data_IF_617846772292
#
_entry.id   IF_617846772292
#
_cell.length_a   1.000
_cell.length_b   1.000
_cell.length_c   1.000
_cell.angle_alpha   90.00
_cell.angle_beta   90.00
_cell.angle_gamma   90.00
#
_symmetry.space_group_name_H-M   'P 1'
#
loop_
_entity.id
_entity.type
_entity.pdbx_description
1 polymer ?
#
# COMPACT_ATOMS: atom_id res chain seq x y z
N UNK A 1 -11.72 61.30 -3.13
CA UNK A 1 -11.61 62.35 -1.24
C UNK A 1 -11.48 61.37 -0.86
N UNK A 2 -10.24 61.31 0.20
CA UNK A 2 -9.39 60.07 1.05
C UNK A 2 -10.47 59.35 1.93
N UNK A 3 -10.26 58.01 2.44
CA UNK A 3 -8.77 57.70 3.53
C UNK A 3 -9.81 56.30 3.97
N UNK A 4 -8.54 55.04 3.53
CA UNK A 4 -7.46 54.85 4.48
C UNK A 4 -7.91 54.70 5.50
N UNK A 5 -8.19 52.66 6.23
CA UNK A 5 -7.50 52.40 6.93
C UNK A 5 -6.71 50.74 7.25
N UNK A 6 -5.66 50.70 7.47
CA UNK A 6 -5.26 49.68 7.84
C UNK A 6 -5.59 48.66 8.87
N UNK A 7 -5.54 47.46 9.16
CA UNK A 7 -4.90 47.05 9.80
C UNK A 7 -4.82 45.62 9.64
N UNK A 8 -3.35 45.25 9.65
CA UNK A 8 -2.67 44.09 9.21
C UNK A 8 -2.62 43.39 10.84
N UNK A 9 -2.97 41.93 10.42
CA UNK A 9 -1.94 41.27 11.52
C UNK A 9 -1.59 40.03 10.28
N UNK A 10 -0.55 39.37 10.53
CA UNK A 10 0.31 38.72 9.96
C UNK A 10 0.51 37.24 10.53
N UNK A 11 0.93 36.09 9.97
CA UNK A 11 2.04 35.23 10.20
C UNK A 11 0.82 33.83 10.98
N UNK A 12 1.32 32.23 10.86
CA UNK A 12 2.44 32.00 10.50
C UNK A 12 1.98 30.64 9.31
N UNK A 13 3.12 30.28 8.57
CA UNK A 13 2.35 28.69 8.17
C UNK A 13 2.71 28.50 6.41
N UNK A 14 3.82 28.96 5.97
CA UNK A 14 4.36 27.77 5.03
C UNK A 14 5.53 27.03 5.13
N UNK A 15 6.15 26.30 4.32
CA UNK A 15 6.94 25.32 4.16
C UNK A 15 6.35 24.06 4.30
N UNK A 16 6.76 23.13 3.16
CA UNK A 16 7.95 22.93 2.22
C UNK A 16 7.58 22.22 1.01
N UNK A 17 7.49 22.58 -0.20
CA UNK A 17 7.56 21.51 -1.54
C UNK A 17 9.48 21.28 -1.60
N UNK A 18 10.01 20.05 -1.55
CA UNK A 18 11.21 20.04 -2.12
C UNK A 18 11.22 19.24 -2.99
N UNK A 19 11.51 19.84 -4.15
CA UNK A 19 12.22 19.31 -5.82
C UNK A 19 13.67 19.52 -5.59
N UNK A 20 14.44 18.57 -5.59
CA UNK A 20 15.81 18.33 -5.54
C UNK A 20 16.64 18.44 -7.08
N UNK A 21 16.61 19.64 -7.55
CA UNK A 21 17.72 20.02 -8.68
C UNK A 21 19.25 20.07 -7.83
N UNK A 22 20.21 19.07 -9.30
CA UNK A 22 20.84 19.13 -8.45
C UNK A 22 21.96 20.18 -9.46
N UNK A 23 23.01 21.02 -8.88
CA UNK A 23 24.30 22.02 -9.72
C UNK A 23 25.27 21.98 -8.91
N UNK A 24 26.49 21.39 -8.90
CA UNK A 24 27.41 21.41 -8.20
C UNK A 24 28.09 22.96 -7.92
N UNK A 25 28.66 23.31 -6.53
CA UNK A 25 29.58 24.09 -6.31
C UNK A 25 30.48 23.80 -4.96
N UNK A 26 31.89 23.10 -5.06
CA UNK A 26 33.22 22.93 -4.05
C UNK A 26 33.15 24.02 -2.94
N UNK A 27 33.90 23.05 -2.06
CA UNK A 27 34.74 23.41 -1.05
C UNK A 27 34.78 23.58 0.33
N UNK A 28 35.16 23.52 1.21
CA UNK A 28 35.76 23.69 2.19
C UNK A 28 34.53 24.50 3.68
N UNK A 29 33.83 23.79 4.74
CA UNK A 29 35.04 23.62 6.12
C UNK A 29 34.62 22.38 6.88
N UNK A 30 35.25 21.83 7.66
CA UNK A 30 35.09 20.82 8.33
C UNK A 30 34.92 21.45 9.68
N UNK A 31 33.72 20.74 10.39
CA UNK A 31 34.30 20.60 12.18
C UNK A 31 33.52 20.13 12.70
N UNK A 32 32.89 19.12 13.42
CA UNK A 32 31.75 19.01 14.30
C UNK A 32 30.78 18.23 13.99
N UNK A 33 30.17 17.13 13.91
CA UNK A 33 28.79 16.00 13.65
C UNK A 33 29.43 15.02 14.58
N UNK A 34 29.53 15.48 15.39
CA UNK A 34 29.18 14.10 16.41
C UNK A 34 27.84 13.48 16.72
N UNK A 35 27.79 12.52 16.08
CA UNK A 35 27.21 11.17 15.70
C UNK A 35 25.67 11.32 16.78
N UNK A 36 24.76 11.52 15.55
CA UNK A 36 23.31 11.41 15.83
C UNK A 36 23.56 9.72 14.99
N UNK A 37 23.61 8.72 15.72
CA UNK A 37 23.45 7.20 15.24
C UNK A 37 22.25 6.92 14.89
N UNK A 38 21.67 7.10 13.73
CA UNK A 38 20.63 6.29 13.61
C UNK A 38 20.76 5.25 13.35
N UNK A 39 19.53 4.74 14.36
CA UNK A 39 19.44 3.10 14.44
C UNK A 39 19.47 2.50 13.40
N UNK A 40 20.33 1.68 12.81
CA UNK A 40 20.20 0.74 11.69
C UNK A 40 19.32 0.25 11.81
N UNK A 41 18.55 0.28 11.41
CA UNK A 41 16.89 -0.54 10.94
C UNK A 41 16.78 -1.87 10.43
N UNK A 42 16.90 -2.92 11.26
CA UNK A 42 16.84 -4.51 10.57
C UNK A 42 16.67 -4.92 9.71
N UNK A 43 17.37 -5.18 8.80
CA UNK A 43 16.41 -5.48 7.84
C UNK A 43 15.35 -6.92 8.03
N UNK A 44 14.35 -6.65 7.41
CA UNK A 44 12.97 -7.79 7.40
C UNK A 44 12.74 -8.38 6.28
N UNK A 45 12.34 -9.16 6.17
CA UNK A 45 11.69 -10.26 5.40
C UNK A 45 10.48 -9.31 5.07
N UNK A 46 10.00 -9.73 3.78
CA UNK A 46 9.06 -9.15 3.18
C UNK A 46 8.50 -9.59 1.26
N UNK A 47 7.28 -10.02 1.49
CA UNK A 47 6.35 -11.08 1.15
C UNK A 47 5.86 -9.94 -0.27
N UNK A 48 6.40 -9.26 -1.35
CA UNK A 48 5.73 -7.95 -2.49
C UNK A 48 4.78 -8.53 -3.24
N UNK A 49 3.48 -8.43 -3.34
CA UNK A 49 2.69 -8.58 -4.29
C UNK A 49 2.09 -7.60 -5.43
N UNK A 50 2.86 -7.27 -6.58
CA UNK A 50 2.56 -6.10 -6.97
C UNK A 50 1.31 -6.14 -8.29
N UNK A 51 0.66 -5.01 -8.76
CA UNK A 51 -0.41 -4.94 -9.14
C UNK A 51 -0.33 -3.76 -10.07
N UNK A 52 -0.65 -3.52 -11.22
CA UNK A 52 -0.78 -2.09 -12.22
C UNK A 52 -2.53 -1.56 -11.97
N UNK A 53 -2.51 -0.25 -11.32
CA UNK A 53 -3.91 0.29 -11.78
C UNK A 53 -4.41 0.34 -13.07
N UNK A 54 -3.08 0.86 -14.29
CA UNK A 54 -3.59 1.05 -15.19
C UNK A 54 -1.55 0.79 -15.80
N UNK A 55 -1.42 -0.13 -16.87
CA UNK A 55 -0.17 -0.23 -17.07
C UNK A 55 0.26 1.06 -18.07
N UNK A 56 1.36 1.40 -18.27
CA UNK A 56 1.92 2.23 -19.26
C UNK A 56 1.64 1.66 -20.57
N UNK A 57 1.41 2.35 -22.18
CA UNK A 57 1.08 1.71 -23.20
C UNK A 57 2.76 0.49 -23.45
N UNK A 58 3.82 1.12 -23.23
CA UNK A 58 4.46 0.47 -23.02
C UNK A 58 5.16 -0.28 -21.69
N UNK A 59 5.38 -1.61 -21.82
CA UNK A 59 5.54 -2.34 -20.35
C UNK A 59 6.71 -2.40 -19.92
N UNK A 60 7.33 -1.79 -19.33
CA UNK A 60 8.65 -2.15 -19.22
C UNK A 60 9.46 -3.26 -18.38
N UNK A 61 10.52 -4.08 -18.55
CA UNK A 61 11.44 -4.69 -17.91
C UNK A 61 11.75 -4.38 -16.60
N UNK A 62 10.61 -4.90 -15.42
CA UNK A 62 11.02 -4.34 -14.12
C UNK A 62 11.50 -5.20 -13.42
N UNK A 63 12.39 -4.49 -12.36
CA UNK A 63 13.29 -5.61 -11.01
C UNK A 63 13.28 -4.97 -10.09
N UNK A 64 14.08 -5.71 -9.13
CA UNK A 64 14.23 -5.12 -7.48
C UNK A 64 15.29 -5.95 -7.60
N UNK A 65 16.43 -4.81 -7.00
CA UNK A 65 17.97 -5.10 -6.43
C UNK A 65 17.41 -5.86 -4.89
N UNK A 66 17.87 -7.06 -4.58
CA UNK A 66 18.01 -7.71 -3.34
C UNK A 66 19.39 -8.45 -3.16
N UNK A 67 19.96 -7.56 -2.34
CA UNK A 67 21.56 -7.73 -2.46
C UNK A 67 22.64 -7.42 -3.83
N UNK A 68 23.12 -8.70 -4.13
CA UNK A 68 23.54 -8.48 -5.65
C UNK A 68 22.76 -9.13 -6.40
N UNK A 69 21.42 -9.31 -6.49
CA UNK A 69 20.86 -10.21 -7.38
C UNK A 69 19.55 -9.31 -8.06
N UNK A 70 19.26 -9.32 -9.08
CA UNK A 70 18.10 -8.37 -9.96
C UNK A 70 16.88 -9.56 -10.08
N UNK A 71 15.79 -9.13 -9.13
CA UNK A 71 14.53 -10.16 -9.11
C UNK A 71 13.66 -9.58 -10.19
N UNK A 72 12.92 -10.16 -11.10
CA UNK A 72 12.41 -9.44 -11.98
C UNK A 72 10.63 -9.73 -11.16
N UNK A 73 10.06 -8.44 -11.83
CA UNK A 73 8.64 -7.98 -11.22
C UNK A 73 8.11 -7.78 -12.49
N UNK A 74 6.97 -8.45 -12.42
CA UNK A 74 5.76 -8.67 -13.89
C UNK A 74 4.13 -8.08 -13.47
N UNK A 75 4.31 -6.87 -12.81
CA UNK A 75 2.79 -6.71 -12.05
C UNK A 75 1.67 -6.66 -13.39
N UNK A 76 0.54 -7.43 -12.92
CA UNK A 76 -0.62 -7.83 -13.71
C UNK A 76 -1.37 -6.56 -13.43
N UNK A 77 -2.51 -6.34 -14.71
CA UNK A 77 -3.74 -5.36 -14.49
C UNK A 77 -4.48 -5.94 -13.01
N UNK A 78 -4.44 -4.77 -12.21
CA UNK A 78 -5.39 -5.34 -10.68
C UNK A 78 -5.67 -6.91 -10.37
N UNK A 79 -4.19 -7.17 -9.97
CA UNK A 79 -4.36 -8.59 -9.28
C UNK A 79 -2.79 -8.66 -8.91
N UNK A 80 -3.13 -9.24 -7.49
CA UNK A 80 -1.50 -9.31 -6.72
C UNK A 80 -1.39 -11.14 -6.43
N UNK A 81 -1.48 -11.62 -7.86
CA UNK A 81 -1.04 -13.22 -7.95
C UNK A 81 0.77 -13.34 -8.27
N UNK A 82 1.36 -12.24 -8.18
CA UNK A 82 2.86 -12.60 -8.10
C UNK A 82 3.37 -12.25 -6.57
N UNK A 83 4.29 -12.86 -5.92
CA UNK A 83 5.07 -12.54 -4.50
C UNK A 83 5.85 -12.52 -5.23
N UNK A 84 6.55 -11.74 -4.69
CA UNK A 84 8.35 -11.67 -4.47
C UNK A 84 8.40 -11.33 -2.89
N UNK A 85 9.89 -12.33 -3.04
CA UNK A 85 10.13 -12.44 -1.68
C UNK A 85 11.66 -11.26 -1.42
N UNK A 86 11.88 -10.40 -0.82
CA UNK A 86 12.92 -9.47 -0.41
C UNK A 86 13.51 -9.45 1.25
N UNK A 87 14.45 -9.40 1.29
CA UNK A 87 14.99 -8.58 2.69
C UNK A 87 15.23 -7.34 2.43
N UNK A 88 14.48 -6.48 3.17
CA UNK A 88 15.17 -5.08 2.70
C UNK A 88 15.13 -3.97 4.26
N UNK A 89 15.49 -3.11 4.77
CA UNK A 89 15.33 -2.30 5.85
C UNK A 89 14.44 -1.37 6.08
N UNK A 90 13.34 -1.47 5.06
CA UNK A 90 11.93 -0.54 5.36
C UNK A 90 11.86 0.32 4.09
N UNK A 91 12.98 -0.11 2.82
CA UNK A 91 12.84 0.60 1.92
C UNK A 91 13.39 0.00 0.21
N UNK A 92 12.80 0.30 -1.03
CA UNK A 92 13.01 -0.43 -1.79
C UNK A 92 12.84 0.01 -3.12
N UNK A 93 13.80 0.12 -3.97
CA UNK A 93 13.41 0.87 -5.57
C UNK A 93 13.02 -0.59 -6.27
N UNK A 94 12.03 0.09 -7.28
CA UNK A 94 11.74 -0.36 -8.52
C UNK A 94 12.41 -0.01 -9.78
N UNK A 95 12.76 -1.00 -10.09
CA UNK A 95 13.91 -0.59 -10.96
C UNK A 95 13.22 -0.91 -12.61
N UNK A 96 13.66 -0.02 -13.60
CA UNK A 96 13.63 -0.29 -15.16
C UNK A 96 14.82 -0.68 -15.82
N UNK A 97 14.64 -1.66 -16.32
CA UNK A 97 15.55 -2.09 -17.04
C UNK A 97 15.80 -1.23 -18.60
N UNK A 98 17.37 -1.36 -18.81
CA UNK A 98 17.13 -0.10 -20.15
C UNK A 98 18.49 -1.13 -20.65
N UNK A 99 17.95 -1.37 -22.55
CA UNK A 99 19.14 -2.16 -23.40
C UNK A 99 19.57 -0.96 -24.42
N UNK A 100 21.07 -0.95 -24.01
CA UNK A 100 21.64 -0.02 -25.02
C UNK A 100 21.96 -0.43 -26.25
N UNK A 101 22.09 -0.15 -27.54
CA UNK A 101 22.77 0.13 -28.63
C UNK A 101 24.07 -0.10 -28.53
N UNK A 102 24.90 -0.11 -27.69
CA UNK A 102 26.03 -0.19 -27.51
C UNK A 102 26.35 -1.93 -27.20
N UNK A 103 26.92 -2.26 -28.12
CA UNK A 103 27.47 -3.78 -27.26
C UNK A 103 28.67 -3.79 -26.16
N UNK A 104 28.43 -4.52 -25.64
CA UNK A 104 29.36 -4.60 -24.56
C UNK A 104 30.58 -5.62 -24.81
N UNK A 105 31.68 -6.11 -24.02
CA UNK A 105 32.73 -6.75 -24.50
C UNK A 105 33.08 -8.18 -25.22
N UNK A 106 31.47 -8.57 -25.03
CA UNK A 106 30.76 -10.17 -25.35
C UNK A 106 29.80 -9.99 -26.69
N UNK A 107 29.64 -8.82 -27.12
CA UNK A 107 29.13 -8.69 -28.09
C UNK A 107 27.34 -8.29 -27.98
N UNK A 108 26.82 -8.77 -26.97
CA UNK A 108 25.78 -8.23 -26.16
C UNK A 108 24.97 -6.92 -25.83
N UNK A 109 24.04 -6.39 -26.16
CA UNK A 109 23.62 -4.88 -26.01
C UNK A 109 23.92 -4.89 -24.43
N UNK A 110 24.61 -3.57 -24.05
CA UNK A 110 24.87 -3.24 -22.90
C UNK A 110 23.46 -3.28 -21.70
N UNK A 111 23.18 -3.87 -20.55
CA UNK A 111 22.39 -3.72 -19.94
C UNK A 111 22.42 -2.39 -18.82
N UNK A 112 21.99 -1.70 -18.52
CA UNK A 112 21.33 -1.08 -17.43
C UNK A 112 20.21 -0.92 -16.85
N UNK A 113 20.18 -0.08 -15.49
CA UNK A 113 19.11 0.04 -14.39
C UNK A 113 18.55 1.52 -13.85
N UNK A 114 17.72 1.71 -14.59
CA UNK A 114 17.22 2.97 -13.73
C UNK A 114 15.79 2.82 -12.73
N UNK A 115 15.89 3.86 -11.51
CA UNK A 115 15.17 3.73 -10.60
C UNK A 115 13.90 4.39 -11.75
N UNK A 116 12.64 3.27 -11.47
CA UNK A 116 11.33 4.12 -12.24
C UNK A 116 10.25 4.14 -10.98
N UNK A 117 10.18 3.96 -9.79
CA UNK A 117 9.82 4.41 -8.55
C UNK A 117 10.61 3.78 -7.19
N UNK A 118 11.13 4.33 -6.37
CA UNK A 118 11.13 4.38 -4.54
C UNK A 118 9.63 3.64 -3.98
N UNK A 119 9.98 2.95 -3.41
CA UNK A 119 8.81 2.23 -2.09
C UNK A 119 8.96 1.82 -0.57
N UNK A 120 8.39 2.76 -0.01
CA UNK A 120 8.21 2.87 1.21
C UNK A 120 7.99 1.53 1.84
N UNK A 121 8.58 0.58 2.55
CA UNK A 121 7.66 -0.47 2.65
C UNK A 121 7.46 -0.43 4.24
N UNK A 122 8.25 0.07 4.99
CA UNK A 122 7.99 0.63 6.44
C UNK A 122 6.88 1.41 6.68
N UNK A 123 6.13 1.80 5.68
CA UNK A 123 4.72 2.73 5.87
C UNK A 123 3.72 1.81 6.45
N UNK A 124 3.61 0.51 6.25
CA UNK A 124 2.86 -0.35 6.90
C UNK A 124 3.78 -1.32 7.92
N UNK A 125 2.66 -1.50 8.75
CA UNK A 125 3.69 -2.36 9.76
C UNK A 125 3.65 -3.80 9.33
N UNK A 126 2.71 -4.40 8.47
CA UNK A 126 2.88 -5.62 7.86
C UNK A 126 4.16 -5.83 6.82
N UNK A 127 4.28 -7.39 7.08
CA UNK A 127 5.30 -8.11 5.91
C UNK A 127 5.00 -8.55 4.72
N UNK A 128 3.47 -8.78 4.66
CA UNK A 128 2.93 -9.38 3.22
C UNK A 128 2.27 -8.03 2.52
N UNK A 129 2.78 -7.18 1.68
CA UNK A 129 2.42 -6.08 1.39
C UNK A 129 1.67 -6.19 -0.34
N UNK A 130 0.90 -5.43 -0.33
CA UNK A 130 -0.33 -5.26 -1.80
C UNK A 130 1.06 -3.84 -2.26
N UNK A 131 1.02 -3.73 -3.05
CA UNK A 131 2.03 -2.85 -3.91
C UNK A 131 1.05 -2.32 -5.06
N UNK A 132 -0.13 -1.18 -5.44
CA UNK A 132 -0.36 -1.21 -6.56
C UNK A 132 0.52 0.58 -7.26
N UNK A 133 0.86 0.34 -8.62
CA UNK A 133 1.66 0.54 -9.40
C UNK A 133 0.53 2.00 -10.25
N UNK A 134 0.79 3.52 -9.52
CA UNK A 134 -0.91 4.27 -9.89
C UNK A 134 0.07 5.14 -11.05
N UNK A 135 -0.42 5.35 -12.65
CA UNK A 135 0.08 6.81 -13.39
C UNK A 135 -0.12 7.97 -12.47
N UNK A 136 1.30 8.84 -12.45
CA UNK A 136 1.38 10.34 -12.04
C UNK A 136 1.04 11.53 -12.66
N UNK A 137 0.39 12.46 -12.56
CA UNK A 137 0.24 13.25 -13.17
C UNK A 137 0.92 13.49 -14.54
N UNK A 138 2.44 13.25 -14.36
CA UNK A 138 3.14 13.09 -15.48
C UNK A 138 3.16 12.07 -16.17
N UNK A 139 3.18 12.39 -17.50
CA UNK A 139 3.38 11.21 -18.47
C UNK A 139 4.14 9.98 -18.28
N UNK A 140 3.98 8.76 -18.31
CA UNK A 140 4.86 7.60 -18.21
C UNK A 140 6.02 7.54 -16.75
N UNK A 141 5.46 8.41 -15.94
CA UNK A 141 5.76 8.04 -14.12
C UNK A 141 4.94 7.59 -13.51
N UNK A 142 5.34 6.70 -12.67
CA UNK A 142 4.59 5.79 -11.47
C UNK A 142 4.98 6.25 -10.09
N UNK A 143 3.88 5.96 -9.59
CA UNK A 143 3.77 6.50 -8.07
C UNK A 143 3.80 4.99 -7.62
N UNK A 144 4.64 4.26 -6.45
CA UNK A 144 3.72 2.82 -5.74
C UNK A 144 2.99 3.80 -4.88
N UNK A 145 2.18 2.48 -4.06
CA UNK A 145 1.33 2.77 -3.48
C UNK A 145 0.68 1.53 -2.48
N UNK A 146 1.22 1.65 -1.16
CA UNK A 146 1.48 0.04 -0.56
C UNK A 146 0.55 0.22 0.55
N UNK A 147 0.05 -1.32 0.80
CA UNK A 147 -0.98 -1.40 2.00
C UNK A 147 -0.93 -2.88 2.27
N UNK A 148 -1.33 -3.00 3.87
CA UNK A 148 -1.27 -4.45 3.80
C UNK A 148 -2.02 -5.58 3.31
N UNK A 149 -1.69 -6.54 2.86
CA UNK A 149 -1.81 -7.43 2.02
C UNK A 149 -1.93 -9.30 3.13
N UNK A 150 -1.77 -9.01 3.85
CA UNK A 150 -1.58 -10.52 5.04
C UNK A 150 -2.70 -10.87 5.41
N UNK A 151 -2.91 -11.95 6.09
CA UNK A 151 -4.02 -12.83 6.58
C UNK A 151 -4.79 -12.16 7.37
N UNK A 152 -3.67 -11.38 8.33
CA UNK A 152 -3.75 -11.39 9.82
C UNK A 152 -4.48 -9.83 9.70
N UNK A 153 -4.03 -8.83 9.12
CA UNK A 153 -4.55 -7.41 8.48
C UNK A 153 -6.13 -7.65 7.93
N UNK A 154 -5.74 -8.77 6.99
CA UNK A 154 -6.78 -8.70 5.65
C UNK A 154 -7.51 -9.91 5.46
N UNK A 155 -8.32 -10.79 6.00
CA UNK A 155 -8.39 -12.19 6.33
C UNK A 155 -9.29 -12.56 4.87
N UNK A 156 -9.19 -13.73 4.32
CA UNK A 156 -10.42 -14.28 3.74
C UNK A 156 -11.96 -14.45 4.71
N UNK A 157 -12.95 -14.20 3.73
CA UNK A 157 -14.17 -13.56 4.03
C UNK A 157 -14.68 -12.07 4.64
N UNK A 158 -13.59 -11.14 4.28
CA UNK A 158 -13.33 -9.93 4.49
C UNK A 158 -13.78 -9.13 3.37
N UNK A 159 -13.94 -7.62 3.82
CA UNK A 159 -13.82 -6.75 2.72
C UNK A 159 -12.77 -5.71 3.20
N UNK A 160 -12.00 -4.96 2.69
CA UNK A 160 -11.36 -3.50 2.95
C UNK A 160 -11.27 -2.69 1.88
N UNK A 161 -11.03 -1.40 2.30
CA UNK A 161 -11.07 -0.35 1.61
C UNK A 161 -9.80 0.61 1.32
N UNK A 162 -9.53 0.50 0.21
CA UNK A 162 -7.76 1.53 0.66
C UNK A 162 -7.80 2.79 -0.55
N UNK A 163 -7.69 3.66 0.27
CA UNK A 163 -7.72 4.81 -0.03
C UNK A 163 -6.74 5.57 -0.08
N UNK A 164 -6.57 6.45 -1.26
CA UNK A 164 -5.45 6.74 -1.74
C UNK A 164 -5.58 8.62 -2.58
N UNK A 165 -7.30 8.28 -2.45
CA UNK A 165 -7.82 9.71 -2.42
C UNK A 165 -7.39 11.03 -1.21
N UNK A 166 -7.87 12.23 -1.53
CA UNK A 166 -7.57 13.17 -0.14
C UNK A 166 -8.77 13.62 0.35
N UNK A 167 -9.87 12.12 0.36
CA UNK A 167 -10.95 12.80 0.91
C UNK A 167 -11.68 11.13 1.89
N UNK A 168 -12.17 11.65 2.72
CA UNK A 168 -12.31 10.50 3.84
C UNK A 168 -13.58 9.68 3.13
N UNK A 169 -13.48 8.71 3.18
CA UNK A 169 -14.40 7.31 2.71
C UNK A 169 -15.09 6.94 3.69
N UNK A 170 -16.47 6.89 3.51
CA UNK A 170 -17.07 6.32 4.13
C UNK A 170 -17.57 4.91 3.74
N UNK A 171 -17.80 4.29 4.19
CA UNK A 171 -17.79 2.80 3.63
C UNK A 171 -19.34 2.01 5.07
N UNK A 172 -20.09 1.28 4.17
CA UNK A 172 -21.25 0.34 4.60
C UNK A 172 -21.23 -1.23 3.95
N UNK A 173 -21.37 -1.98 4.60
CA UNK A 173 -20.90 -3.30 3.71
C UNK A 173 -22.27 -4.21 5.16
N UNK A 174 -23.34 -4.38 4.35
CA UNK A 174 -24.57 -5.48 5.28
C UNK A 174 -24.66 -4.16 6.22
N UNK A 175 -25.19 -3.00 6.35
CA UNK A 175 -25.26 -2.55 7.74
C UNK A 175 -24.25 -2.10 8.64
N UNK A 176 -23.44 -2.51 8.73
CA UNK A 176 -21.62 -2.48 9.22
C UNK A 176 -21.19 -1.47 8.85
N UNK A 177 -20.73 -0.32 9.75
CA UNK A 177 -19.96 1.37 9.15
C UNK A 177 -18.54 1.00 9.19
N UNK A 178 -18.05 1.82 8.39
CA UNK A 178 -16.17 2.44 9.27
C UNK A 178 -15.99 3.67 7.78
N UNK A 179 -14.64 3.84 8.47
CA UNK A 179 -14.31 5.10 7.86
C UNK A 179 -12.77 4.74 7.45
N UNK A 180 -12.52 5.50 6.43
CA UNK A 180 -10.90 5.36 5.87
C UNK A 180 -10.69 6.47 5.39
N UNK A 181 -9.63 6.84 6.26
CA UNK A 181 -9.03 8.28 6.26
C UNK A 181 -7.73 8.28 5.20
N UNK A 182 -7.96 9.61 4.77
CA UNK A 182 -6.94 10.27 3.25
C UNK A 182 -5.43 9.30 3.67
N UNK A 183 -5.22 8.51 2.45
CA UNK A 183 -3.87 7.84 2.29
C UNK A 183 -3.66 6.72 3.07
N UNK A 184 -5.05 6.05 3.99
CA UNK A 184 -5.25 4.82 4.89
C UNK A 184 -5.63 3.97 4.13
N UNK A 185 -6.05 2.57 4.89
CA UNK A 185 -6.81 1.23 4.61
C UNK A 185 -7.51 1.04 5.42
N UNK A 186 -8.84 0.56 5.34
CA UNK A 186 -10.14 0.11 6.86
C UNK A 186 -10.72 -1.16 5.89
N UNK A 187 -10.84 -1.78 7.07
CA UNK A 187 -11.56 -3.42 7.09
C UNK A 187 -12.57 -3.06 7.29
N UNK A 188 -13.42 -3.62 6.78
CA UNK A 188 -15.32 -4.34 7.21
C UNK A 188 -14.85 -5.07 8.83
N UNK A 189 -15.71 -4.41 9.80
CA UNK A 189 -15.85 -5.59 11.12
C UNK A 189 -16.20 -6.37 11.03
N UNK A 190 -17.39 -6.40 9.76
CA UNK A 190 -17.98 -8.03 9.44
C UNK A 190 -16.67 -9.24 8.77
N UNK A 191 -17.07 -10.03 9.43
CA UNK A 191 -16.68 -11.77 8.48
C UNK A 191 -17.60 -12.32 7.84
N UNK A 192 -17.22 -12.63 6.76
CA UNK A 192 -18.15 -13.44 6.26
C UNK A 192 -17.52 -15.02 5.99
N UNK A 193 -18.05 -15.99 7.17
CA UNK A 193 -18.01 -17.58 7.07
C UNK A 193 -18.87 -18.25 5.97
N UNK A 194 -19.78 -17.65 5.23
CA UNK A 194 -20.60 -18.77 4.54
C UNK A 194 -20.91 -17.55 3.48
N UNK A 195 -21.45 -18.17 2.27
CA UNK A 195 -21.61 -17.69 0.90
C UNK A 195 -23.24 -16.52 0.90
N UNK A 196 -22.82 -15.20 1.67
CA UNK A 196 -23.46 -14.46 1.13
C UNK A 196 -23.83 -13.39 0.73
N UNK A 197 -24.69 -13.12 -0.03
CA UNK A 197 -24.65 -11.66 -0.96
C UNK A 197 -24.89 -10.26 0.03
N UNK A 198 -23.61 -9.34 0.11
CA UNK A 198 -24.26 -8.38 1.08
C UNK A 198 -23.89 -7.10 0.24
N UNK A 199 -24.56 -5.92 0.67
CA UNK A 199 -24.84 -4.86 0.04
C UNK A 199 -23.63 -3.99 0.68
N UNK A 200 -22.96 -3.17 -0.70
CA UNK A 200 -22.09 -2.60 0.08
C UNK A 200 -21.96 -1.01 -0.90
N UNK A 201 -21.85 -0.23 0.37
CA UNK A 201 -21.66 1.56 -0.14
C UNK A 201 -20.53 2.20 0.36
N UNK A 202 -19.95 2.94 -0.64
CA UNK A 202 -18.77 4.03 -0.34
C UNK A 202 -19.20 5.25 -0.80
N UNK A 203 -18.96 6.18 0.24
CA UNK A 203 -19.16 7.37 0.11
C UNK A 203 -17.93 8.43 0.27
N UNK A 204 -17.54 9.37 -0.81
CA UNK A 204 -16.40 10.00 -0.46
C UNK A 204 -17.04 11.60 0.16
N UNK A 205 -16.36 11.96 1.69
CA UNK A 205 -16.83 13.38 1.86
C UNK A 205 -15.50 14.30 1.46
N UNK A 206 -15.35 14.91 0.61
CA UNK A 206 -15.01 16.22 0.77
C UNK A 206 -14.51 17.01 1.59
N UNK A 207 -13.30 18.00 1.34
CA UNK A 207 -12.73 19.03 2.79
C UNK A 207 -13.70 19.96 2.54
N UNK A 208 -14.68 20.22 1.56
CA UNK A 208 -15.90 21.13 2.12
C UNK A 208 -17.04 20.79 2.69
N UNK A 209 -17.32 19.02 2.71
CA UNK A 209 -17.89 18.61 3.12
C UNK A 209 -19.25 17.77 2.18
N UNK A 210 -18.49 18.11 1.00
CA UNK A 210 -19.96 17.68 -0.03
C UNK A 210 -19.50 16.12 0.02
N UNK A 211 -20.55 15.02 0.10
CA UNK A 211 -20.50 13.67 -0.15
C UNK A 211 -20.57 13.33 -1.43
N UNK A 212 -20.16 12.41 -2.00
CA UNK A 212 -20.63 11.99 -3.20
C UNK A 212 -20.67 9.80 -3.08
N UNK A 213 -21.73 9.92 -3.49
CA UNK A 213 -21.50 8.34 -3.34
C UNK A 213 -20.82 7.78 -4.83
N UNK A 214 -19.34 6.92 -4.29
CA UNK A 214 -18.83 6.56 -5.20
C UNK A 214 -19.20 5.00 -5.38
N UNK A 215 -19.92 4.23 -4.82
CA UNK A 215 -19.71 2.44 -5.23
C UNK A 215 -21.08 2.46 -4.15
N UNK A 216 -22.21 1.83 -5.01
CA UNK A 216 -23.18 1.44 -4.61
C UNK A 216 -23.69 -0.05 -5.58
N UNK A 217 -23.30 -1.10 -4.51
CA UNK A 217 -23.68 -2.15 -5.01
C UNK A 217 -23.50 -3.84 -4.07
N UNK A 218 -23.66 -4.71 -4.66
CA UNK A 218 -24.43 -6.14 -4.03
C UNK A 218 -22.83 -7.11 -4.76
N UNK A 219 -22.05 -8.11 -3.49
CA UNK A 219 -21.18 -8.81 -3.80
C UNK A 219 -21.27 -9.72 -3.15
N UNK A 220 -20.84 -10.84 -3.59
CA UNK A 220 -21.10 -12.40 -2.84
C UNK A 220 -19.71 -12.39 -1.96
N UNK A 221 -20.11 -12.68 -0.55
CA UNK A 221 -18.65 -13.21 0.34
C UNK A 221 -18.50 -14.57 0.76
N UNK A 222 -17.58 -15.31 0.84
CA UNK A 222 -17.35 -16.47 1.68
C UNK A 222 -16.31 -16.32 2.16
N UNK A 223 -16.00 -17.45 2.99
CA UNK A 223 -14.62 -17.57 3.54
C UNK A 223 -12.90 -18.21 2.52
N UNK A 224 -13.83 -18.29 1.53
CA UNK A 224 -12.60 -18.52 0.41
C UNK A 224 -11.88 -17.53 -0.27
N UNK A 225 -13.01 -16.11 -0.13
CA UNK A 225 -12.62 -15.02 -0.91
C UNK A 225 -12.76 -13.83 0.17
N UNK A 226 -11.72 -13.02 -0.18
CA UNK A 226 -11.50 -11.48 0.16
C UNK A 226 -11.72 -10.35 -0.63
N UNK A 227 -12.24 -9.63 -1.01
CA UNK A 227 -12.61 -7.90 -1.50
C UNK A 227 -11.81 -6.82 -1.32
N UNK A 228 -11.11 -6.23 -2.19
CA UNK A 228 -10.24 -5.02 -1.88
C UNK A 228 -11.22 -3.98 -2.81
N UNK A 229 -11.06 -2.96 -2.30
CA UNK A 229 -11.82 -1.64 -2.97
C UNK A 229 -10.77 -1.16 -3.11
N UNK A 230 -9.85 -0.18 -4.13
CA UNK A 230 -8.73 0.92 -4.28
C UNK A 230 -9.54 2.32 -4.81
N UNK A 231 -9.30 3.10 -4.18
CA UNK A 231 -10.25 4.80 -4.73
C UNK A 231 -8.90 5.56 -4.65
N UNK A 232 -9.03 5.68 -5.74
CA UNK A 232 -8.11 6.85 -6.54
C UNK A 232 -8.77 8.34 -7.11
N UNK A 233 -8.13 9.53 -7.17
CA UNK A 233 -8.38 10.46 -7.40
C UNK A 233 -8.21 10.84 -8.86
N UNK A 234 -8.94 11.16 -9.38
CA UNK A 234 -8.99 11.44 -11.09
C UNK A 234 -9.35 13.30 -11.17
N UNK A 235 -9.17 13.32 -12.33
CA UNK A 235 -9.29 14.80 -13.10
C UNK A 235 -10.21 14.94 -14.09
N UNK A 236 -11.41 13.58 -14.24
CA UNK A 236 -12.24 13.62 -14.88
C UNK A 236 -13.48 14.20 -14.59
N UNK A 237 -14.84 13.85 -14.72
CA UNK A 237 -15.86 14.30 -14.59
C UNK A 237 -16.31 13.27 -13.23
N UNK A 238 -16.17 12.26 -13.34
CA UNK A 238 -15.59 11.70 -11.91
C UNK A 238 -14.67 12.11 -11.56
N UNK A 239 -14.81 12.35 -10.06
CA UNK A 239 -13.77 13.04 -9.32
C UNK A 239 -12.94 11.78 -8.85
N UNK A 240 -13.46 10.37 -8.89
CA UNK A 240 -13.08 9.10 -8.05
C UNK A 240 -12.77 8.30 -9.25
N UNK A 241 -11.95 7.60 -9.58
CA UNK A 241 -11.84 5.93 -10.18
C UNK A 241 -11.95 4.75 -9.01
N UNK A 242 -12.58 4.16 -8.87
CA UNK A 242 -12.61 2.81 -8.04
C UNK A 242 -12.88 1.46 -8.99
N UNK A 243 -11.84 0.71 -8.51
CA UNK A 243 -11.40 -0.56 -8.92
C UNK A 243 -11.63 -1.51 -7.60
N UNK A 244 -12.01 -2.94 -8.14
CA UNK A 244 -11.95 -3.91 -6.89
C UNK A 244 -10.78 -4.87 -7.45
N UNK A 245 -10.15 -5.71 -6.54
CA UNK A 245 -9.65 -7.30 -6.50
C UNK A 245 -10.72 -7.92 -5.70
N UNK A 246 -11.26 -9.34 -6.43
CA UNK A 246 -11.51 -10.12 -5.31
C UNK A 246 -10.27 -11.54 -5.73
N UNK A 247 -9.50 -11.47 -4.09
CA UNK A 247 -8.70 -12.81 -4.21
C UNK A 247 -8.79 -13.38 -3.81
N UNK A 248 -8.84 -14.65 -4.28
CA UNK A 248 -9.73 -16.52 -3.90
C UNK A 248 -8.70 -17.27 -3.29
N UNK A 249 -8.59 -17.66 -2.45
CA UNK A 249 -8.22 -18.70 -1.81
C UNK A 249 -8.12 -19.94 -2.35
N UNK A 250 -6.83 -20.19 -3.22
CA UNK A 250 -7.25 -21.56 -3.99
C UNK A 250 -6.78 -22.67 -3.32
N UNK A 251 -6.71 -22.75 -2.06
CA UNK A 251 -6.47 -23.76 -1.26
C UNK A 251 -7.06 -23.70 0.22
N UNK A 252 -8.38 -23.59 0.94
CA UNK A 252 -9.05 -23.03 1.73
C UNK A 252 -9.14 -24.09 3.01
N UNK A 253 -8.61 -25.67 2.55
CA UNK A 253 -8.46 -26.53 3.33
C UNK A 253 -7.45 -26.25 4.53
N UNK A 254 -6.11 -25.41 4.73
CA UNK A 254 -5.28 -25.39 5.46
C UNK A 254 -5.15 -24.43 6.49
N UNK A 255 -6.04 -23.34 6.13
CA UNK A 255 -5.95 -22.05 7.21
C UNK A 255 -6.71 -22.10 8.27
N UNK A 256 -7.04 -23.22 8.54
CA UNK A 256 -7.86 -23.79 10.09
C UNK A 256 -7.25 -24.48 11.12
N UNK A 257 -5.72 -24.34 10.89
CA UNK A 257 -4.66 -24.37 12.02
C UNK A 257 -4.15 -23.68 12.51
N UNK A 258 -4.78 -22.81 13.46
CA UNK A 258 -4.79 -21.92 14.40
C UNK A 258 -5.56 -21.94 15.19
N UNK A 259 -6.06 -23.61 16.40
CA UNK A 259 -6.37 -23.81 17.98
C UNK A 259 -5.33 -23.34 18.10
N UNK A 260 -5.76 -22.22 18.67
CA UNK A 260 -5.21 -21.99 20.27
C UNK A 260 -4.63 -23.21 21.20
N UNK A 261 -3.65 -23.35 21.38
CA UNK A 261 -3.27 -24.16 22.57
C UNK A 261 -3.33 -23.35 24.26
N UNK A 262 -4.40 -23.61 24.27
CA UNK A 262 -4.78 -23.19 25.86
C UNK A 262 -4.49 -24.28 26.43
N UNK A 263 -3.29 -24.85 26.89
CA UNK A 263 -3.35 -25.38 27.93
C UNK A 263 -4.29 -25.43 29.01
N UNK A 264 -5.57 -26.07 29.68
CA UNK A 264 -6.13 -26.51 30.74
C UNK A 264 -5.20 -26.76 31.89
N UNK A 265 -5.01 -26.01 33.26
CA UNK A 265 -4.34 -26.45 34.51
C UNK A 265 -5.17 -27.70 34.68
N UNK A 266 -4.61 -28.73 35.27
CA UNK A 266 -4.67 -30.02 35.62
C UNK A 266 -4.49 -29.64 36.83
N UNK A 267 -6.29 -29.68 37.58
CA UNK A 267 -6.55 -29.78 38.87
C UNK A 267 -6.46 -30.92 39.56
N UNK A 268 -5.26 -30.78 40.49
CA UNK A 268 -5.11 -31.62 41.69
C UNK A 268 -6.14 -31.99 42.47
N UNK A 269 -6.57 -33.06 42.56
CA UNK A 269 -7.90 -33.35 43.36
C UNK A 269 -7.14 -33.94 44.53
N UNK A 270 -7.43 -32.97 45.77
CA UNK A 270 -7.31 -32.88 47.04
C UNK A 270 -8.18 -34.59 47.84
N UNK A 271 -7.84 -34.91 48.20
CA UNK A 271 -8.74 -36.28 48.99
C UNK A 271 -9.04 -35.82 50.01
N UNK A 272 -9.82 -35.27 50.85
CA UNK A 272 -10.16 -35.02 52.22
C UNK A 272 -10.79 -36.39 52.81
N UNK A 273 -9.78 -37.00 53.56
CA UNK A 273 -9.63 -38.03 54.55
C UNK A 273 -10.92 -37.47 56.00
N UNK A 274 -12.22 -37.85 56.00
CA UNK A 274 -13.36 -37.99 57.48
C UNK A 274 -12.96 -39.35 58.35
N UNK A 275 -12.56 -38.69 59.42
CA UNK A 275 -13.19 -39.83 60.16
C UNK A 275 -14.36 -40.49 60.68
#
# INVERSE_FOLDING_TARGET
MYSLRILTVLLCGLTSFIYAANTPANKEDKANQEGKKSAKQEAKNYNLRFAWWEPPAEIPDLYILSGNKYISVTPRVMSMSQEVGLNSDGSVDLLKKLVSTEKDNNGKPKESYEVYTSINLAQVESHDLGILLVPLRQKNVYGARVYDFSARGFPYGSFLAVNFSNSKIACTVEGSNFVVMPGTFGKSPKLFTTRTVASIGMTATEPNGTENQIVSTKVVFNESMRTIYFVIPTQGINKFDVRCIIDIDSNPAKSTDSKDNTEEPKSKSTKSKAA
#
